data_IF_832939070722
#
_entry.id   IF_832939070722
#
_cell.length_a   1.000
_cell.length_b   1.000
_cell.length_c   1.000
_cell.angle_alpha   90.00
_cell.angle_beta   90.00
_cell.angle_gamma   90.00
#
_symmetry.space_group_name_H-M   'P 1'
#
loop_
_entity.id
_entity.type
_entity.pdbx_description
1 polymer ?
#
# COMPACT_ATOMS: atom_id res chain seq x y z
N UNK A 1 -24.28 -13.04 73.40
CA UNK A 1 -22.76 -13.34 73.03
C UNK A 1 -22.81 -14.58 72.53
N UNK A 2 -22.28 -15.18 70.97
CA UNK A 2 -21.87 -16.68 70.94
C UNK A 2 -20.72 -16.68 71.35
N UNK A 3 -20.09 -17.86 71.64
CA UNK A 3 -18.87 -18.88 71.87
C UNK A 3 -19.66 -20.19 71.67
N UNK A 4 -19.01 -21.33 70.36
CA UNK A 4 -18.74 -22.10 70.07
C UNK A 4 -17.89 -23.21 70.75
N UNK A 5 -17.83 -24.04 70.68
CA UNK A 5 -17.07 -25.53 70.56
C UNK A 5 -17.61 -26.68 71.19
N UNK A 6 -17.97 -27.45 70.38
CA UNK A 6 -17.43 -28.84 69.54
C UNK A 6 -16.92 -30.26 70.53
N UNK A 7 -17.64 -31.11 70.08
CA UNK A 7 -17.58 -32.35 69.87
C UNK A 7 -17.09 -33.11 68.96
N UNK A 8 -16.06 -34.41 69.88
CA UNK A 8 -16.30 -36.01 69.08
C UNK A 8 -15.11 -36.04 68.24
N UNK A 9 -14.28 -37.05 68.53
CA UNK A 9 -13.95 -38.02 67.64
C UNK A 9 -13.59 -38.31 66.57
N UNK A 10 -12.31 -38.82 65.39
CA UNK A 10 -12.11 -40.05 64.68
C UNK A 10 -11.02 -39.88 64.47
N UNK A 11 -10.67 -41.63 65.04
CA UNK A 11 -10.32 -42.69 63.87
C UNK A 11 -9.72 -42.28 62.75
N UNK A 12 -8.52 -43.06 62.43
CA UNK A 12 -7.83 -42.67 61.08
C UNK A 12 -8.13 -43.77 60.22
N UNK A 13 -9.11 -43.07 58.98
CA UNK A 13 -9.18 -44.44 58.01
C UNK A 13 -8.06 -43.72 56.97
N UNK A 14 -7.39 -44.76 56.27
CA UNK A 14 -6.36 -44.75 55.11
C UNK A 14 -7.25 -45.31 53.82
N UNK A 15 -6.93 -44.05 53.14
CA UNK A 15 -8.23 -44.25 51.30
C UNK A 15 -6.05 -44.55 50.83
N UNK A 16 -6.79 -45.79 49.72
CA UNK A 16 -5.79 -45.86 49.12
C UNK A 16 -5.83 -44.87 47.75
N UNK A 17 -5.22 -44.67 47.50
CA UNK A 17 -4.73 -43.61 46.21
C UNK A 17 -4.85 -44.42 44.85
N UNK A 18 -6.17 -44.54 44.25
CA UNK A 18 -6.40 -44.78 42.97
C UNK A 18 -5.48 -43.90 41.78
N UNK A 19 -4.42 -44.41 41.52
CA UNK A 19 -3.94 -43.36 40.38
C UNK A 19 -4.55 -43.20 39.36
N UNK A 20 -5.17 -41.84 39.49
CA UNK A 20 -5.98 -41.33 37.66
C UNK A 20 -4.89 -41.49 36.88
N UNK A 21 -4.80 -42.19 35.31
CA UNK A 21 -3.46 -41.58 34.50
C UNK A 21 -4.36 -40.50 33.71
N UNK A 22 -4.30 -39.35 34.12
CA UNK A 22 -4.09 -38.19 33.09
C UNK A 22 -3.49 -38.77 31.95
N UNK A 23 -3.98 -38.77 30.92
CA UNK A 23 -4.03 -38.85 29.50
C UNK A 23 -3.99 -37.75 29.03
N UNK A 24 -2.31 -37.54 28.99
CA UNK A 24 -1.93 -36.43 28.29
C UNK A 24 -2.35 -36.18 26.78
N UNK A 25 -3.30 -35.26 26.44
CA UNK A 25 -3.60 -35.02 25.21
C UNK A 25 -2.12 -34.86 24.26
N UNK A 26 -2.12 -35.95 23.57
CA UNK A 26 -1.00 -35.68 22.46
C UNK A 26 -1.74 -34.04 21.76
N UNK A 27 -0.26 -33.65 21.60
CA UNK A 27 -0.44 -32.01 20.46
C UNK A 27 -1.07 -32.51 19.09
N UNK A 28 -2.11 -32.52 18.81
CA UNK A 28 -2.83 -32.61 17.56
C UNK A 28 -1.82 -31.83 16.68
N UNK A 29 -1.32 -32.75 16.32
CA UNK A 29 -0.59 -31.63 14.80
C UNK A 29 -1.50 -31.27 13.73
N UNK A 30 -2.09 -29.65 13.62
CA UNK A 30 -3.12 -29.55 12.98
C UNK A 30 -2.86 -29.64 11.20
N UNK A 31 -3.09 -30.30 10.65
CA UNK A 31 -2.78 -30.41 9.18
C UNK A 31 -3.14 -29.66 8.13
N UNK A 32 -3.59 -27.90 9.08
CA UNK A 32 -3.75 -27.25 8.43
C UNK A 32 -2.97 -26.44 7.79
N UNK A 33 -3.10 -25.59 6.80
CA UNK A 33 -2.04 -25.09 5.74
C UNK A 33 -2.31 -23.46 6.28
N UNK A 34 -0.90 -22.60 6.29
CA UNK A 34 -0.43 -21.59 7.08
C UNK A 34 -1.02 -20.74 5.51
N UNK A 35 -1.65 -19.38 5.97
CA UNK A 35 -1.65 -18.02 4.69
C UNK A 35 -0.72 -17.32 5.07
N UNK A 36 0.94 -17.26 6.27
CA UNK A 36 0.93 -15.97 5.76
C UNK A 36 1.67 -15.06 4.77
N UNK A 37 2.28 -16.24 4.01
CA UNK A 37 2.93 -15.99 2.80
C UNK A 37 2.04 -15.97 1.77
N UNK A 38 0.68 -15.20 1.55
CA UNK A 38 -0.32 -15.16 0.68
C UNK A 38 0.03 -13.83 0.16
N UNK A 39 0.39 -13.89 -1.35
CA UNK A 39 0.63 -13.05 -2.14
C UNK A 39 -0.48 -12.75 -2.98
N UNK A 40 -0.98 -11.34 -3.46
CA UNK A 40 -2.00 -11.37 -4.29
C UNK A 40 -1.54 -9.62 -4.65
N UNK A 41 -1.42 -9.29 -5.66
CA UNK A 41 -1.36 -7.93 -6.38
C UNK A 41 -2.86 -7.59 -6.31
N UNK A 42 -3.03 -6.27 -5.62
CA UNK A 42 -3.93 -5.41 -5.75
C UNK A 42 -3.57 -4.17 -6.07
N UNK A 43 -4.61 -3.58 -7.03
CA UNK A 43 -4.29 -2.52 -7.93
C UNK A 43 -5.50 -1.22 -6.62
N UNK A 44 -5.01 0.08 -6.38
CA UNK A 44 -5.74 0.88 -5.83
C UNK A 44 -6.99 0.82 -6.70
N UNK A 45 -7.60 1.67 -6.18
CA UNK A 45 -9.63 1.53 -6.87
C UNK A 45 -10.06 0.43 -7.43
N UNK A 46 -9.14 -0.87 -7.48
CA UNK A 46 -10.24 -2.10 -7.87
C UNK A 46 -11.57 -2.55 -6.82
N UNK A 47 -12.66 -2.59 -7.44
CA UNK A 47 -13.49 -2.91 -6.44
C UNK A 47 -13.55 -4.34 -5.37
N UNK A 48 -14.10 -3.91 -4.20
CA UNK A 48 -14.51 -4.87 -3.25
C UNK A 48 -14.79 -6.19 -3.98
N UNK A 49 -15.34 -6.82 -4.96
CA UNK A 49 -15.45 -7.79 -5.45
C UNK A 49 -14.53 -8.66 -6.18
N UNK A 50 -13.88 -7.72 -6.87
CA UNK A 50 -12.40 -8.44 -7.52
C UNK A 50 -11.31 -8.61 -6.55
N UNK A 51 -11.40 -7.60 -5.33
CA UNK A 51 -10.44 -8.23 -4.42
C UNK A 51 -10.19 -9.46 -3.77
N UNK A 52 -11.59 -9.65 -3.38
CA UNK A 52 -12.03 -10.29 -2.91
C UNK A 52 -11.75 -11.98 -3.71
N UNK A 53 -12.36 -11.59 -5.30
CA UNK A 53 -12.38 -12.98 -6.17
C UNK A 53 -10.73 -12.88 -6.15
N UNK A 54 -9.90 -12.42 -6.25
CA UNK A 54 -8.20 -12.68 -6.40
C UNK A 54 -7.84 -13.06 -4.93
N UNK A 55 -8.01 -12.55 -3.85
CA UNK A 55 -7.93 -13.63 -2.88
C UNK A 55 -8.34 -14.77 -2.27
N UNK A 56 -9.66 -14.67 -3.00
CA UNK A 56 -10.59 -16.59 -2.88
C UNK A 56 -9.21 -17.40 -3.49
N UNK A 57 -8.90 -16.77 -4.86
CA UNK A 57 -8.45 -17.40 -5.85
C UNK A 57 -7.27 -17.95 -5.58
N UNK A 58 -6.45 -17.01 -4.42
CA UNK A 58 -5.22 -17.62 -4.05
C UNK A 58 -5.48 -18.14 -2.81
N UNK A 59 -6.57 -18.48 -2.20
CA UNK A 59 -6.55 -19.60 -1.28
C UNK A 59 -7.32 -20.82 -1.71
N UNK A 60 -7.86 -20.91 -2.65
CA UNK A 60 -8.39 -21.81 -3.20
C UNK A 60 -7.01 -22.58 -3.78
N UNK A 61 -6.01 -21.69 -4.31
CA UNK A 61 -4.60 -22.23 -4.53
C UNK A 61 -3.78 -23.11 -3.85
N UNK A 62 -4.12 -22.49 -2.28
CA UNK A 62 -3.37 -23.21 -0.86
C UNK A 62 -4.35 -24.07 -0.28
N UNK A 63 -5.62 -24.26 -0.29
CA UNK A 63 -6.25 -25.54 -0.09
C UNK A 63 -8.03 -24.97 -0.55
N UNK A 64 -8.54 -25.58 -1.63
CA UNK A 64 -9.59 -25.58 -2.34
C UNK A 64 -11.14 -25.91 -1.51
N UNK A 65 -10.98 -26.71 -0.40
CA UNK A 65 -12.14 -26.35 0.54
C UNK A 65 -11.95 -25.48 1.30
N UNK A 66 -11.22 -24.75 1.73
CA UNK A 66 -11.06 -23.48 2.75
C UNK A 66 -12.41 -22.69 2.11
N UNK A 67 -13.47 -21.99 3.12
CA UNK A 67 -14.56 -21.38 2.66
C UNK A 67 -14.76 -19.98 3.09
N UNK A 68 -14.86 -19.03 2.75
CA UNK A 68 -14.99 -17.63 2.71
C UNK A 68 -15.99 -17.37 4.12
N UNK A 69 -14.93 -16.56 4.92
CA UNK A 69 -16.56 -16.06 6.31
C UNK A 69 -16.29 -17.68 7.14
N UNK A 70 -15.85 -18.78 6.83
CA UNK A 70 -15.91 -19.63 7.61
C UNK A 70 -14.39 -20.30 7.78
N UNK A 71 -13.33 -20.43 6.87
CA UNK A 71 -12.48 -20.90 6.88
C UNK A 71 -11.20 -19.65 7.34
N UNK A 72 -11.64 -18.61 6.43
CA UNK A 72 -11.03 -17.08 6.53
C UNK A 72 -11.53 -15.86 6.48
N UNK A 73 -11.37 -14.74 6.81
CA UNK A 73 -11.66 -12.96 7.08
C UNK A 73 -11.04 -12.21 5.89
N UNK A 74 -11.85 -11.60 5.49
CA UNK A 74 -11.02 -10.50 4.70
C UNK A 74 -11.01 -9.23 5.52
N UNK A 75 -10.21 -8.26 6.16
CA UNK A 75 -10.20 -7.14 6.99
C UNK A 75 -9.25 -6.00 6.16
N UNK A 76 -10.23 -4.86 6.25
CA UNK A 76 -9.96 -3.68 5.19
C UNK A 76 -11.07 -3.66 4.21
N UNK A 77 -12.12 -3.97 4.30
CA UNK A 77 -13.33 -4.45 3.11
C UNK A 77 -13.80 -2.96 2.37
N UNK A 78 -12.80 -1.81 2.50
CA UNK A 78 -12.95 -0.55 1.11
C UNK A 78 -11.87 -0.56 0.77
N UNK A 79 -11.85 -0.67 -0.67
CA UNK A 79 -10.90 -0.21 -1.24
C UNK A 79 -10.85 1.07 -1.97
N UNK A 80 -11.48 1.77 -0.83
CA UNK A 80 -11.52 2.98 -1.25
C UNK A 80 -10.03 3.92 -1.32
N UNK A 81 -9.73 5.29 -1.38
CA UNK A 81 -8.77 5.87 -1.68
C UNK A 81 -7.78 5.77 0.15
N UNK A 82 -8.37 5.49 0.87
CA UNK A 82 -7.56 5.14 2.03
C UNK A 82 -6.80 4.21 2.93
N UNK A 83 -7.13 2.91 2.05
CA UNK A 83 -6.57 1.52 2.47
C UNK A 83 -5.12 0.96 1.82
N UNK A 84 -3.72 1.17 2.50
CA UNK A 84 -2.54 0.43 2.04
C UNK A 84 -2.65 -1.12 2.18
N UNK A 85 -3.40 -1.29 2.94
CA UNK A 85 -3.40 -3.11 3.27
C UNK A 85 -4.69 -3.77 3.29
N UNK A 86 -4.33 -4.91 3.47
CA UNK A 86 -5.87 -5.72 3.57
C UNK A 86 -5.22 -6.98 3.85
N UNK A 87 -6.40 -7.35 5.20
CA UNK A 87 -5.94 -8.66 6.27
C UNK A 87 -6.38 -9.32 5.88
N UNK A 88 -6.00 -10.80 5.56
CA UNK A 88 -6.59 -12.26 5.69
C UNK A 88 -6.25 -12.81 6.68
N UNK A 89 -7.31 -13.18 7.22
CA UNK A 89 -7.31 -13.88 8.43
C UNK A 89 -7.65 -14.96 8.45
N UNK A 90 -7.26 -16.22 8.81
CA UNK A 90 -7.55 -17.64 9.31
C UNK A 90 -8.38 -17.85 10.38
N UNK A 91 -9.72 -18.25 10.36
CA UNK A 91 -11.05 -17.83 11.65
C UNK A 91 -10.37 -19.04 12.26
N UNK A 92 -10.53 -19.21 13.56
CA UNK A 92 -10.40 -19.89 15.01
C UNK A 92 -10.80 -21.25 14.28
N UNK A 93 -11.91 -21.21 13.99
CA UNK A 93 -12.68 -22.02 14.05
C UNK A 93 -12.48 -23.23 12.03
N UNK A 94 -11.23 -22.63 11.80
CA UNK A 94 -10.98 -23.07 10.31
C UNK A 94 -10.12 -24.42 10.94
N UNK A 95 -10.71 -25.44 9.72
CA UNK A 95 -10.27 -26.42 9.49
C UNK A 95 -9.51 -27.00 9.22
N UNK A 96 -8.78 -25.98 8.08
CA UNK A 96 -8.11 -26.05 7.04
C UNK A 96 -6.90 -25.14 6.66
N UNK A 97 -7.31 -24.07 7.65
CA UNK A 97 -6.25 -22.83 7.52
C UNK A 97 -5.27 -22.54 8.90
N UNK A 98 -4.31 -21.70 8.76
CA UNK A 98 -3.83 -21.11 9.65
C UNK A 98 -3.22 -19.80 9.40
N UNK A 99 -2.92 -18.93 10.23
CA UNK A 99 -2.29 -17.47 10.03
C UNK A 99 -3.38 -16.58 9.47
N UNK A 100 -1.95 -15.47 9.52
CA UNK A 100 -2.41 -14.27 8.97
C UNK A 100 -1.34 -13.50 7.80
N UNK A 101 -2.71 -13.35 6.71
CA UNK A 101 -1.28 -12.51 5.63
C UNK A 101 -1.88 -11.30 5.70
N UNK A 102 -1.25 -10.43 5.12
CA UNK A 102 -0.79 -8.79 5.11
C UNK A 102 -0.95 -8.50 3.66
N UNK A 103 -1.48 -8.17 2.23
CA UNK A 103 -1.32 -7.61 1.24
C UNK A 103 -1.52 -6.05 1.10
N UNK A 104 -0.30 -5.73 0.63
CA UNK A 104 -0.27 -4.38 0.20
C UNK A 104 -0.76 -4.09 -0.94
N UNK A 105 -2.09 -2.88 -1.21
CA UNK A 105 -2.29 -2.62 -2.31
C UNK A 105 -1.11 -1.11 -2.71
N UNK A 106 -1.34 -1.75 -4.01
CA UNK A 106 -0.09 -1.35 -5.06
C UNK A 106 -0.43 0.69 -5.11
N UNK A 107 0.32 1.40 -4.54
CA UNK A 107 -0.06 2.93 -4.09
C UNK A 107 -0.21 3.10 -6.08
N UNK A 108 -1.72 4.23 -6.38
CA UNK A 108 -1.43 4.40 -7.58
C UNK A 108 -0.82 5.95 -7.35
N UNK A 109 0.72 5.41 -8.91
CA UNK A 109 1.18 7.16 -8.53
C UNK A 109 0.45 8.41 -9.14
N UNK A 110 -0.03 8.82 -8.25
CA UNK A 110 -0.82 10.02 -8.38
C UNK A 110 -0.35 10.97 -9.09
N UNK A 111 1.12 10.95 -9.42
CA UNK A 111 1.99 12.54 -9.96
C UNK A 111 1.80 11.88 -11.24
N UNK A 112 1.59 13.26 -11.91
CA UNK A 112 1.64 13.77 -13.03
C UNK A 112 2.52 13.46 -14.39
N UNK A 113 2.79 12.61 -15.08
CA UNK A 113 3.63 12.50 -16.00
C UNK A 113 4.43 13.79 -16.69
N UNK A 114 4.76 13.88 -16.79
CA UNK A 114 5.75 15.18 -17.81
C UNK A 114 6.64 15.05 -19.17
N UNK A 115 6.82 13.52 -18.68
CA UNK A 115 7.49 13.40 -20.09
C UNK A 115 6.79 13.66 -21.44
N UNK A 116 5.34 13.67 -22.07
CA UNK A 116 4.94 14.24 -23.21
C UNK A 116 4.51 15.32 -23.25
N UNK A 117 5.27 16.35 -22.37
CA UNK A 117 4.68 17.86 -22.29
C UNK A 117 5.70 18.56 -23.56
N UNK A 118 4.96 19.67 -24.02
CA UNK A 118 5.64 20.45 -25.19
C UNK A 118 5.14 21.74 -24.39
N UNK A 119 6.23 22.32 -23.85
CA UNK A 119 6.19 24.11 -23.83
C UNK A 119 7.13 24.68 -25.44
N UNK A 120 6.74 25.42 -25.74
CA UNK A 120 6.99 26.37 -26.96
C UNK A 120 8.38 27.87 -26.05
N UNK A 121 9.46 27.63 -26.29
CA UNK A 121 10.12 28.80 -25.75
C UNK A 121 10.87 29.36 -27.35
N UNK A 122 11.20 30.81 -27.35
CA UNK A 122 11.43 31.04 -28.68
C UNK A 122 13.10 32.02 -28.43
N UNK A 123 13.97 31.58 -29.01
CA UNK A 123 14.41 32.20 -29.28
C UNK A 123 14.58 34.01 -28.61
N UNK A 124 16.04 34.43 -28.40
CA UNK A 124 16.74 35.62 -27.65
C UNK A 124 15.61 36.05 -26.32
N UNK A 125 14.66 35.30 -26.25
CA UNK A 125 14.40 35.51 -24.46
C UNK A 125 15.23 35.27 -23.77
N UNK A 126 15.28 36.15 -22.71
CA UNK A 126 16.22 36.02 -21.35
C UNK A 126 16.21 34.95 -20.78
N UNK A 127 16.52 34.50 -19.88
CA UNK A 127 16.82 33.49 -18.60
C UNK A 127 15.47 33.57 -17.42
N UNK A 128 15.43 35.45 -17.40
CA UNK A 128 14.16 35.10 -16.36
C UNK A 128 12.74 35.17 -16.94
N UNK A 129 12.41 35.53 -18.06
CA UNK A 129 11.52 35.58 -19.30
C UNK A 129 10.84 33.93 -19.85
N UNK A 130 11.70 33.32 -19.94
CA UNK A 130 12.08 31.39 -20.12
C UNK A 130 11.39 31.32 -18.97
N UNK A 131 12.31 31.64 -17.48
CA UNK A 131 11.30 30.72 -16.87
C UNK A 131 9.98 31.26 -16.23
N UNK A 132 9.73 32.23 -16.40
CA UNK A 132 8.30 32.69 -16.01
C UNK A 132 7.43 32.15 -16.86
N UNK A 133 7.58 31.86 -18.41
CA UNK A 133 6.84 31.31 -19.23
C UNK A 133 6.66 29.52 -18.61
N UNK A 134 8.09 29.25 -18.30
CA UNK A 134 7.87 27.87 -17.73
C UNK A 134 7.23 27.78 -16.87
N UNK A 135 7.12 28.59 -15.53
CA UNK A 135 6.48 28.17 -14.57
C UNK A 135 4.82 28.69 -14.49
N UNK A 136 4.58 29.34 -15.62
CA UNK A 136 3.15 29.70 -15.96
C UNK A 136 2.35 28.40 -16.71
N UNK A 137 3.27 27.86 -17.75
CA UNK A 137 2.72 26.69 -18.76
C UNK A 137 2.34 25.59 -17.18
N UNK A 138 3.46 25.23 -16.37
CA UNK A 138 3.29 24.30 -15.83
C UNK A 138 2.00 24.49 -14.51
N UNK A 139 2.17 25.72 -14.29
CA UNK A 139 1.19 26.30 -12.93
C UNK A 139 -0.15 25.93 -13.38
N UNK A 140 -0.53 26.46 -14.84
CA UNK A 140 -1.88 25.91 -15.92
C UNK A 140 -2.31 24.31 -15.93
N UNK A 141 -1.28 24.02 -15.79
CA UNK A 141 -1.50 22.27 -16.03
C UNK A 141 -1.57 21.47 -14.84
N UNK A 142 -0.90 22.03 -13.86
CA UNK A 142 -0.78 21.03 -12.07
C UNK A 142 -0.83 22.40 -11.73
N UNK A 143 -1.87 22.10 -10.45
CA UNK A 143 -1.90 23.85 -9.27
C UNK A 143 -1.46 22.88 -8.63
N UNK A 144 -0.44 23.99 -8.03
CA UNK A 144 0.25 24.28 -7.17
C UNK A 144 1.26 23.79 -7.72
N UNK A 145 2.22 23.15 -8.64
CA UNK A 145 3.36 22.57 -8.27
C UNK A 145 4.20 23.80 -8.45
N UNK A 146 5.43 23.85 -8.15
CA UNK A 146 6.34 25.09 -7.39
C UNK A 146 7.75 24.32 -7.86
N UNK A 147 8.62 25.72 -8.90
CA UNK A 147 10.06 25.50 -9.10
C UNK A 147 10.80 24.81 -7.98
N UNK A 148 12.09 24.69 -7.95
CA UNK A 148 12.86 23.90 -6.66
C UNK A 148 12.12 23.10 -5.52
N UNK A 149 11.05 22.56 -5.74
CA UNK A 149 10.39 21.95 -5.09
C UNK A 149 9.49 20.43 -5.58
N UNK A 150 8.90 20.68 -6.42
CA UNK A 150 8.37 19.77 -7.86
C UNK A 150 8.71 19.48 -8.71
N UNK A 151 9.89 20.35 -9.70
CA UNK A 151 10.79 19.96 -10.55
C UNK A 151 11.66 21.60 -10.60
N UNK A 152 12.80 21.00 -11.58
CA UNK A 152 13.88 21.89 -11.93
C UNK A 152 14.08 21.89 -13.20
N UNK A 153 14.90 22.95 -13.39
CA UNK A 153 15.16 23.46 -15.08
C UNK A 153 16.68 23.44 -15.23
N UNK A 154 17.23 22.29 -15.79
CA UNK A 154 18.24 22.18 -16.02
C UNK A 154 18.80 22.75 -18.02
N UNK A 155 20.04 22.77 -17.88
CA UNK A 155 20.70 23.84 -19.13
C UNK A 155 20.08 24.87 -19.55
N UNK A 156 19.59 25.70 -18.81
CA UNK A 156 18.63 26.86 -19.57
C UNK A 156 20.11 27.89 -19.15
N UNK A 157 20.28 28.59 -20.31
CA UNK A 157 21.36 29.97 -20.73
C UNK A 157 20.66 31.33 -20.18
N UNK A 158 21.90 32.36 -20.06
CA UNK A 158 21.23 33.80 -19.42
C UNK A 158 20.75 33.98 -20.93
N UNK A 159 20.82 33.94 -22.10
CA UNK A 159 19.99 34.46 -23.26
C UNK A 159 19.50 32.99 -24.16
N UNK A 160 18.60 32.53 -24.81
CA UNK A 160 17.95 31.66 -25.94
C UNK A 160 18.31 31.98 -26.65
N UNK A 161 18.93 30.32 -27.54
CA UNK A 161 19.37 30.89 -29.13
C UNK A 161 18.79 29.34 -29.48
N UNK A 162 18.27 29.99 -31.02
CA UNK A 162 17.75 28.85 -31.44
C UNK A 162 18.44 27.33 -31.44
N UNK A 163 17.54 26.25 -31.61
CA UNK A 163 18.93 25.08 -31.25
C UNK A 163 18.71 25.06 -29.62
N UNK A 164 18.96 25.91 -28.65
CA UNK A 164 19.08 25.54 -27.27
C UNK A 164 17.98 24.36 -27.02
N UNK A 165 18.25 23.21 -26.13
CA UNK A 165 18.05 22.41 -25.55
C UNK A 165 17.99 22.73 -23.97
N UNK A 166 16.59 23.08 -23.77
CA UNK A 166 16.17 23.03 -21.96
C UNK A 166 15.34 21.49 -21.40
N UNK A 167 15.78 20.88 -20.24
CA UNK A 167 15.18 20.15 -19.53
C UNK A 167 14.59 20.42 -18.11
N UNK A 168 13.30 20.00 -18.30
CA UNK A 168 12.50 20.04 -17.23
C UNK A 168 12.90 18.73 -16.49
N UNK A 169 13.29 18.73 -15.47
CA UNK A 169 13.00 17.53 -14.50
C UNK A 169 12.13 17.05 -13.51
N UNK A 170 11.23 16.61 -13.15
CA UNK A 170 10.55 16.70 -11.79
C UNK A 170 11.11 16.01 -10.31
N UNK A 171 11.21 16.61 -9.19
CA UNK A 171 12.24 16.03 -8.41
C UNK A 171 11.17 14.41 -8.06
N UNK A 172 12.36 13.26 -7.86
CA UNK A 172 11.80 12.35 -7.44
C UNK A 172 11.18 11.69 -6.08
N UNK A 173 11.20 12.93 -4.97
CA UNK A 173 9.78 13.07 -3.84
C UNK A 173 9.12 14.54 -4.17
N UNK A 174 8.80 14.97 -5.08
CA UNK A 174 7.75 15.37 -5.73
C UNK A 174 6.88 14.73 -5.71
N UNK A 175 5.37 15.34 -4.73
CA UNK A 175 4.02 15.07 -4.94
C UNK A 175 3.32 14.64 -5.72
N UNK A 176 3.34 15.93 -6.79
CA UNK A 176 2.49 16.04 -7.86
C UNK A 176 3.04 15.91 -9.33
N UNK A 177 4.28 15.85 -9.43
CA UNK A 177 5.13 15.74 -11.00
C UNK A 177 6.12 14.46 -11.09
N UNK A 178 6.21 13.25 -12.27
CA UNK A 178 7.07 12.75 -12.45
C UNK A 178 7.50 12.89 -13.71
N UNK A 179 8.45 12.47 -13.96
CA UNK A 179 9.63 11.80 -15.03
C UNK A 179 10.02 13.30 -15.32
N UNK A 180 10.07 13.27 -16.53
CA UNK A 180 10.97 14.96 -17.08
C UNK A 180 10.87 14.80 -18.72
N UNK A 181 11.47 16.38 -19.41
CA UNK A 181 10.83 16.56 -20.99
C UNK A 181 11.44 17.63 -21.38
N UNK A 182 12.12 17.07 -22.62
CA UNK A 182 12.70 18.95 -23.53
C UNK A 182 11.81 19.37 -23.70
N UNK A 183 12.79 20.53 -23.79
CA UNK A 183 12.10 21.69 -24.49
C UNK A 183 13.12 22.71 -25.73
N UNK A 184 12.79 22.12 -27.26
CA UNK A 184 13.72 22.77 -27.84
C UNK A 184 12.99 23.95 -28.29
N UNK A 185 14.25 25.25 -28.14
CA UNK A 185 13.73 26.68 -28.73
C UNK A 185 13.60 26.86 -29.93
N UNK A 186 12.59 27.33 -29.74
CA UNK A 186 12.36 27.53 -31.38
C UNK A 186 12.52 29.14 -31.84
N UNK A 187 12.56 29.23 -32.83
CA UNK A 187 13.31 30.56 -33.47
C UNK A 187 12.61 31.72 -32.98
N UNK A 188 13.33 32.95 -32.90
CA UNK A 188 12.49 34.09 -32.28
C UNK A 188 11.28 34.41 -33.33
N UNK A 189 10.38 34.91 -32.34
CA UNK A 189 8.45 35.43 -32.65
C UNK A 189 8.96 36.26 -33.55
N UNK A 190 8.66 35.99 -34.64
CA UNK A 190 8.63 37.05 -36.22
C UNK A 190 7.70 38.49 -35.65
N UNK A 191 8.06 39.59 -35.24
CA UNK A 191 7.10 40.75 -35.20
C UNK A 191 6.59 40.86 -36.46
N UNK A 192 5.25 41.01 -36.63
CA UNK A 192 4.04 41.52 -37.50
C UNK A 192 3.72 42.31 -36.94
#
# INVERSE_FOLDING_TARGET
MKKTLMILSGITIIPMLTSTVVACNEPQTSNKKTIDNLFVEIEHGMLLNAVQTLITKAIDAIEPRALFKNDYTIEGSEVTAEYEKIHVIATPKSKWLEGHAVIFVKKQDRRISISEWNIKLFGEMNQEEAIQEIEQWISNKVVGAKLARDYSILHLPKKLTEDDEIMIKAYEDSALLKDSFKITVLPPKKQN
#
